data_IF_063746968662
#
_entry.id   IF_063746968662
#
_cell.length_a   1.000
_cell.length_b   1.000
_cell.length_c   1.000
_cell.angle_alpha   90.00
_cell.angle_beta   90.00
_cell.angle_gamma   90.00
#
_symmetry.space_group_name_H-M   'P 1'
#
loop_
_entity.id
_entity.type
_entity.pdbx_description
1 polymer ?
#
# COMPACT_ATOMS: atom_id res chain seq x y z
N UNK A 1 29.10 -58.52 -23.36
CA UNK A 1 29.22 -57.78 -24.96
C UNK A 1 29.35 -56.59 -24.70
N UNK A 2 30.57 -55.97 -25.46
CA UNK A 2 31.37 -54.65 -24.99
C UNK A 2 30.33 -53.90 -26.16
N UNK A 3 30.99 -52.52 -26.17
CA UNK A 3 30.42 -51.34 -27.04
C UNK A 3 28.53 -50.87 -27.42
N UNK A 4 28.64 -49.52 -27.47
CA UNK A 4 29.79 -48.70 -27.99
C UNK A 4 29.24 -47.36 -27.28
N UNK A 5 29.98 -46.33 -26.69
CA UNK A 5 29.78 -44.74 -26.48
C UNK A 5 31.07 -44.18 -27.42
N UNK A 6 31.52 -43.02 -27.49
CA UNK A 6 30.19 -41.79 -27.65
C UNK A 6 30.99 -41.35 -29.12
N UNK A 7 29.51 -40.16 -29.68
CA UNK A 7 30.22 -38.95 -30.13
C UNK A 7 29.41 -37.52 -30.15
N UNK A 8 30.11 -36.55 -29.81
CA UNK A 8 29.94 -35.14 -30.06
C UNK A 8 30.83 -34.67 -30.70
N UNK A 9 30.49 -33.32 -31.75
CA UNK A 9 31.33 -32.54 -31.70
C UNK A 9 30.35 -31.18 -31.68
N UNK A 10 31.03 -30.31 -31.36
CA UNK A 10 31.58 -29.09 -31.50
C UNK A 10 31.01 -28.17 -31.95
N UNK A 11 30.38 -26.72 -31.06
CA UNK A 11 30.82 -25.89 -31.01
C UNK A 11 31.01 -24.81 -32.26
N UNK A 12 30.48 -23.55 -32.14
CA UNK A 12 30.63 -22.43 -32.98
C UNK A 12 30.69 -21.33 -31.73
N UNK A 13 32.12 -20.68 -31.85
CA UNK A 13 32.52 -19.61 -30.65
C UNK A 13 32.83 -18.55 -31.95
N UNK A 14 32.10 -16.81 -31.43
CA UNK A 14 33.03 -15.85 -31.94
C UNK A 14 32.63 -14.74 -30.80
N UNK A 15 33.26 -14.55 -29.64
CA UNK A 15 34.68 -13.76 -29.26
C UNK A 15 34.42 -12.06 -30.09
N UNK A 16 34.30 -11.10 -29.92
CA UNK A 16 34.95 -10.28 -30.24
C UNK A 16 35.54 -9.19 -28.51
N UNK A 17 36.81 -8.79 -28.23
CA UNK A 17 37.85 -8.60 -27.40
C UNK A 17 37.10 -7.17 -27.02
N UNK A 18 37.54 -7.18 -25.48
CA UNK A 18 37.31 -5.83 -24.58
C UNK A 18 38.95 -5.10 -24.94
N UNK A 19 38.65 -3.45 -24.81
CA UNK A 19 39.65 -3.57 -23.67
C UNK A 19 39.34 -2.56 -23.02
N UNK A 20 39.33 -2.26 -21.69
CA UNK A 20 39.41 -1.00 -20.77
C UNK A 20 40.12 -0.40 -20.62
N UNK A 21 39.60 1.26 -20.29
CA UNK A 21 40.19 1.74 -19.43
C UNK A 21 39.03 2.87 -18.67
N UNK A 22 39.08 2.65 -17.27
CA UNK A 22 40.00 3.61 -16.32
C UNK A 22 39.14 4.72 -16.08
N UNK A 23 39.25 4.84 -14.67
CA UNK A 23 39.11 6.03 -13.76
C UNK A 23 38.80 7.61 -14.13
N UNK A 24 38.00 7.77 -13.09
CA UNK A 24 37.75 9.40 -12.30
C UNK A 24 36.63 9.45 -11.51
N UNK A 25 37.56 9.60 -10.32
CA UNK A 25 36.21 10.47 -8.86
C UNK A 25 36.43 11.48 -9.35
N UNK A 26 35.41 12.06 -8.29
CA UNK A 26 35.55 13.29 -8.21
C UNK A 26 35.05 14.67 -8.99
N UNK A 27 33.89 14.87 -8.82
CA UNK A 27 33.55 16.73 -8.44
C UNK A 27 32.55 16.75 -7.84
N UNK A 28 32.16 16.84 -6.42
CA UNK A 28 31.69 17.83 -5.22
C UNK A 28 32.53 19.06 -5.83
N UNK A 29 31.12 20.11 -6.01
CA UNK A 29 31.53 21.54 -5.89
C UNK A 29 30.59 22.53 -5.84
N UNK A 30 30.16 22.90 -5.14
CA UNK A 30 29.42 24.68 -4.86
C UNK A 30 28.04 24.99 -5.88
N UNK A 31 27.11 24.74 -4.76
CA UNK A 31 26.51 25.86 -3.64
C UNK A 31 25.94 27.07 -4.50
N UNK A 32 24.58 27.44 -3.52
CA UNK A 32 23.95 28.80 -3.67
C UNK A 32 22.98 29.06 -4.93
N UNK A 33 21.73 29.28 -4.64
CA UNK A 33 21.24 30.44 -3.74
C UNK A 33 19.79 30.10 -3.94
N UNK A 34 19.24 30.62 -2.42
CA UNK A 34 17.80 30.54 -2.45
C UNK A 34 17.61 32.04 -3.51
N UNK A 35 16.37 32.00 -4.02
CA UNK A 35 16.04 33.10 -4.62
C UNK A 35 14.06 33.07 -4.05
N UNK A 36 13.59 34.00 -3.43
CA UNK A 36 12.51 33.97 -3.12
C UNK A 36 11.82 34.47 -4.38
N UNK A 37 10.49 34.69 -4.92
CA UNK A 37 9.40 35.73 -5.60
C UNK A 37 8.60 34.70 -5.70
N UNK A 38 7.31 35.67 -5.18
CA UNK A 38 6.33 35.73 -5.62
C UNK A 38 4.39 34.95 -5.20
N UNK A 39 3.58 35.01 -4.46
CA UNK A 39 2.09 34.93 -5.04
C UNK A 39 1.59 35.81 -6.07
N UNK A 40 1.62 35.17 -7.07
CA UNK A 40 0.23 35.46 -7.88
C UNK A 40 -0.58 34.58 -8.09
N UNK A 41 -1.83 35.38 -7.04
CA UNK A 41 -3.49 34.70 -7.36
C UNK A 41 -3.82 35.51 -8.76
N UNK A 42 -4.39 34.62 -9.51
CA UNK A 42 -5.38 34.56 -10.42
C UNK A 42 -5.36 33.54 -11.74
N UNK A 43 -6.28 33.45 -12.85
CA UNK A 43 -7.10 32.67 -12.35
C UNK A 43 -7.49 31.23 -13.10
N UNK A 44 -8.27 30.41 -12.90
CA UNK A 44 -8.85 29.10 -13.63
C UNK A 44 -8.83 29.46 -14.87
N UNK A 45 -8.11 28.50 -16.02
CA UNK A 45 -8.23 28.75 -17.10
C UNK A 45 -8.21 27.28 -17.44
N UNK A 46 -9.38 26.22 -17.93
CA UNK A 46 -9.25 24.98 -18.26
C UNK A 46 -8.72 24.11 -18.77
N UNK A 47 -7.76 23.66 -18.59
CA UNK A 47 -7.35 22.67 -19.61
C UNK A 47 -8.44 20.89 -18.72
N UNK A 48 -8.57 20.58 -19.71
CA UNK A 48 -9.13 19.01 -19.49
C UNK A 48 -7.65 18.40 -19.42
N UNK A 49 -7.14 18.41 -18.22
CA UNK A 49 -5.56 16.91 -18.03
C UNK A 49 -6.53 15.59 -18.24
N UNK A 50 -6.70 15.31 -19.32
CA UNK A 50 -6.87 13.81 -18.70
C UNK A 50 -5.70 13.00 -17.92
N UNK A 51 -6.42 13.13 -16.84
CA UNK A 51 -6.15 12.53 -15.57
C UNK A 51 -5.23 10.90 -16.06
N UNK A 52 -3.92 11.08 -16.53
CA UNK A 52 -3.08 10.18 -16.20
C UNK A 52 -3.18 9.45 -15.40
N UNK A 53 -4.44 8.53 -15.06
CA UNK A 53 -4.38 7.62 -14.18
C UNK A 53 -3.29 6.53 -13.87
N UNK A 54 -2.58 7.10 -13.41
CA UNK A 54 -1.37 6.44 -12.70
C UNK A 54 -1.67 5.35 -11.74
N UNK A 55 -1.82 4.18 -12.52
CA UNK A 55 -2.18 3.37 -11.47
C UNK A 55 -1.67 2.76 -10.23
N UNK A 56 -2.51 3.09 -9.07
CA UNK A 56 -2.62 3.09 -7.46
C UNK A 56 -1.34 2.28 -7.49
N UNK A 57 -0.70 2.83 -6.46
CA UNK A 57 0.61 2.09 -6.27
C UNK A 57 -0.02 0.72 -5.27
N UNK A 58 -0.99 0.90 -4.70
CA UNK A 58 -1.46 -0.21 -3.75
C UNK A 58 -2.07 -1.02 -4.62
N UNK A 59 -2.79 -0.50 -5.75
CA UNK A 59 -3.54 -1.42 -6.60
C UNK A 59 -2.42 -2.14 -7.15
N UNK A 60 -1.49 -2.28 -7.68
CA UNK A 60 -0.41 -2.67 -8.51
C UNK A 60 0.43 -3.22 -7.53
N UNK A 61 0.47 -3.24 -6.13
CA UNK A 61 1.10 -3.80 -5.03
C UNK A 61 -0.06 -5.45 -4.87
N UNK A 62 -1.09 -4.91 -4.99
CA UNK A 62 -2.11 -5.93 -4.28
C UNK A 62 -1.96 -6.94 -5.28
N UNK A 63 -1.84 -6.52 -6.84
CA UNK A 63 -2.10 -7.36 -7.96
C UNK A 63 -0.96 -8.00 -8.28
N UNK A 64 -0.16 -7.71 -7.78
CA UNK A 64 1.26 -8.02 -8.04
C UNK A 64 1.71 -9.65 -7.32
N UNK A 65 0.48 -9.82 -6.00
CA UNK A 65 0.91 -10.77 -5.04
C UNK A 65 0.03 -11.56 -5.64
N UNK A 66 -0.11 -13.20 -4.35
CA UNK A 66 -0.72 -13.91 -4.82
C UNK A 66 -2.66 -14.05 -4.70
N UNK A 67 -2.70 -13.29 -3.57
CA UNK A 67 -3.99 -12.53 -3.82
C UNK A 67 -4.64 -11.58 -4.78
N UNK A 68 -4.07 -11.58 -5.57
CA UNK A 68 -4.53 -10.84 -7.22
C UNK A 68 -6.41 -10.77 -7.21
N UNK A 69 -6.59 -12.13 -7.56
CA UNK A 69 -7.93 -12.54 -7.91
C UNK A 69 -8.75 -12.33 -7.05
N UNK A 70 -8.58 -12.70 -5.88
CA UNK A 70 -9.17 -11.78 -4.45
C UNK A 70 -9.69 -10.25 -4.21
N UNK A 71 -8.09 -9.80 -4.58
CA UNK A 71 -8.19 -8.75 -4.59
C UNK A 71 -9.14 -7.36 -5.82
N UNK A 72 -9.10 -8.02 -7.27
CA UNK A 72 -10.02 -8.18 -7.89
C UNK A 72 -11.29 -8.16 -7.76
N UNK A 73 -11.83 -9.59 -7.31
CA UNK A 73 -13.39 -9.65 -6.80
C UNK A 73 -13.29 -8.65 -5.84
N UNK A 74 -12.48 -7.87 -4.98
CA UNK A 74 -12.96 -6.92 -3.83
C UNK A 74 -12.91 -5.69 -4.65
N UNK A 75 -12.13 -5.27 -5.55
CA UNK A 75 -12.45 -4.10 -6.63
C UNK A 75 -13.93 -3.87 -6.66
N UNK A 76 -13.95 -5.33 -7.42
CA UNK A 76 -15.67 -4.83 -7.95
C UNK A 76 -16.76 -5.35 -7.51
N UNK A 77 -16.71 -6.01 -6.01
CA UNK A 77 -17.88 -5.70 -5.23
C UNK A 77 -17.91 -3.70 -4.96
N UNK A 78 -16.96 -3.33 -4.32
CA UNK A 78 -16.87 -1.79 -4.16
C UNK A 78 -17.36 -1.23 -5.26
N UNK A 79 -17.01 -0.82 -6.54
CA UNK A 79 -17.33 -0.09 -7.70
C UNK A 79 -18.94 -0.60 -7.49
N UNK A 80 -19.70 -1.68 -7.37
CA UNK A 80 -20.98 -2.16 -7.66
C UNK A 80 -21.75 -1.65 -6.38
N UNK A 81 -20.92 -1.53 -5.26
CA UNK A 81 -21.83 -1.03 -3.81
C UNK A 81 -21.57 0.82 -4.01
N UNK A 82 -20.94 1.27 -4.41
CA UNK A 82 -20.22 2.63 -4.70
C UNK A 82 -21.42 2.99 -6.15
N UNK A 83 -21.75 2.68 -7.11
CA UNK A 83 -22.53 2.35 -8.20
C UNK A 83 -24.11 2.55 -7.38
N UNK A 84 -24.42 1.60 -6.54
CA UNK A 84 -25.91 1.93 -6.01
C UNK A 84 -26.05 2.36 -4.44
N UNK A 85 -25.11 3.10 -3.69
CA UNK A 85 -24.47 3.93 -2.77
C UNK A 85 -25.29 3.27 -1.17
N UNK A 86 -24.49 2.01 -1.11
CA UNK A 86 -24.88 1.25 -0.47
C UNK A 86 -23.73 0.75 0.66
N UNK A 87 -23.98 0.28 1.35
CA UNK A 87 -23.09 0.29 2.69
C UNK A 87 -22.07 -0.36 2.41
N UNK A 88 -20.55 -0.60 1.94
CA UNK A 88 -19.86 -1.12 1.17
C UNK A 88 -19.06 -2.41 2.67
N UNK A 89 -19.06 -1.51 3.67
CA UNK A 89 -18.96 -3.22 4.62
C UNK A 89 -19.93 -4.23 5.01
N UNK A 90 -20.79 -3.47 4.92
CA UNK A 90 -22.17 -4.49 5.30
C UNK A 90 -22.20 -5.47 3.63
N UNK A 91 -21.81 -4.94 2.76
CA UNK A 91 -22.12 -5.90 1.30
C UNK A 91 -20.87 -6.34 0.59
N UNK A 92 -19.79 -5.92 1.35
CA UNK A 92 -18.08 -6.41 0.93
C UNK A 92 -17.67 -6.82 1.90
N UNK A 93 -18.17 -7.47 3.03
CA UNK A 93 -17.95 -7.86 4.02
C UNK A 93 -17.00 -9.08 4.19
N UNK A 94 -17.97 -10.48 3.38
CA UNK A 94 -17.18 -11.73 3.23
C UNK A 94 -15.87 -11.61 2.51
N UNK A 95 -15.87 -10.83 1.23
CA UNK A 95 -15.20 -11.07 0.05
C UNK A 95 -13.59 -10.18 0.50
N UNK A 96 -14.12 -9.12 1.67
CA UNK A 96 -13.02 -8.38 2.11
C UNK A 96 -12.39 -9.02 3.39
N UNK A 97 -12.97 -10.34 3.81
CA UNK A 97 -12.72 -11.37 4.69
C UNK A 97 -11.95 -12.14 4.33
N UNK A 98 -12.47 -12.71 2.99
CA UNK A 98 -11.37 -13.66 2.07
C UNK A 98 -10.05 -13.01 1.72
N UNK A 99 -10.09 -11.99 0.91
CA UNK A 99 -8.88 -10.92 0.62
C UNK A 99 -7.82 -11.25 1.92
N UNK A 100 -8.65 -10.56 3.28
CA UNK A 100 -7.75 -10.07 4.66
C UNK A 100 -6.90 -12.64 4.56
N UNK A 101 -7.93 -12.81 4.83
CA UNK A 101 -7.13 -14.73 4.56
C UNK A 101 -6.30 -14.92 3.72
N UNK A 102 -6.86 -14.85 2.25
CA UNK A 102 -5.25 -15.03 1.56
C UNK A 102 -4.54 -14.16 2.09
N UNK A 103 -4.40 -13.04 2.07
CA UNK A 103 -3.10 -11.79 2.50
C UNK A 103 -2.43 -12.91 3.82
N UNK A 104 -2.60 -13.01 4.57
CA UNK A 104 -2.62 -13.73 5.84
C UNK A 104 -1.81 -15.22 5.38
N UNK A 105 -2.76 -15.61 4.76
CA UNK A 105 -1.89 -16.77 3.61
C UNK A 105 -0.34 -16.64 2.73
N UNK A 106 -0.35 -15.69 2.50
CA UNK A 106 0.52 -14.36 1.66
C UNK A 106 1.59 -13.98 2.55
N UNK A 107 1.95 -13.96 3.72
CA UNK A 107 2.04 -13.10 4.83
C UNK A 107 3.57 -12.57 4.46
N UNK A 108 4.15 -13.26 4.16
CA UNK A 108 5.49 -13.00 3.43
C UNK A 108 5.60 -11.84 2.72
N UNK A 109 4.93 -11.86 1.63
CA UNK A 109 4.54 -11.06 0.24
C UNK A 109 3.75 -9.76 0.82
N UNK A 110 2.80 -10.01 1.80
CA UNK A 110 1.74 -8.93 2.50
C UNK A 110 2.08 -8.09 3.80
N UNK A 111 3.05 -8.52 4.10
CA UNK A 111 3.81 -8.20 5.43
C UNK A 111 3.46 -6.97 5.69
N UNK A 112 3.75 -5.43 5.07
CA UNK A 112 3.60 -4.43 4.95
C UNK A 112 2.59 -3.70 5.54
N UNK A 113 1.25 -4.38 4.47
CA UNK A 113 0.41 -4.58 4.69
C UNK A 113 -0.87 -5.14 6.30
N UNK A 114 -0.01 -5.91 6.12
CA UNK A 114 -0.85 -6.66 7.31
C UNK A 114 -0.13 -6.29 8.67
N UNK A 115 1.01 -5.29 8.99
CA UNK A 115 1.62 -4.86 9.90
C UNK A 115 1.15 -3.45 10.23
N UNK A 116 0.48 -2.89 8.95
CA UNK A 116 -0.44 -1.37 8.96
C UNK A 116 -1.82 -1.68 9.43
N UNK A 117 -2.28 -2.79 9.14
CA UNK A 117 -3.62 -3.39 9.85
C UNK A 117 -3.69 -3.68 11.03
N UNK A 118 -2.60 -4.06 11.51
CA UNK A 118 -2.79 -4.73 12.75
C UNK A 118 -2.57 -3.33 14.05
N UNK A 119 -1.16 -2.33 13.53
CA UNK A 119 -1.41 -1.39 14.35
C UNK A 119 -2.40 -0.57 14.27
N UNK A 120 -3.24 -0.33 13.03
CA UNK A 120 -4.44 0.21 12.96
C UNK A 120 -5.54 -0.39 14.11
N UNK A 121 -5.44 -1.21 13.94
CA UNK A 121 -6.70 -2.52 14.77
C UNK A 121 -6.63 -2.15 16.26
N UNK A 122 -5.12 -1.75 16.41
CA UNK A 122 -4.53 -1.95 18.31
C UNK A 122 -5.05 -0.21 18.63
N UNK A 123 -4.74 0.39 17.89
CA UNK A 123 -5.08 1.97 18.00
C UNK A 123 -6.36 2.30 18.41
N UNK A 124 -7.20 1.75 17.38
CA UNK A 124 -8.89 1.70 17.88
C UNK A 124 -9.31 1.25 18.83
N UNK A 125 -8.82 -0.04 19.38
CA UNK A 125 -9.18 -0.88 20.94
C UNK A 125 -8.55 0.22 21.79
N UNK A 126 -7.48 0.92 21.86
CA UNK A 126 -6.89 1.86 22.83
C UNK A 126 -8.38 2.72 22.91
N UNK A 127 -8.54 3.57 21.56
CA UNK A 127 -9.31 4.50 21.52
C UNK A 127 -10.81 4.22 22.44
N UNK A 128 -11.07 3.33 21.86
CA UNK A 128 -12.86 2.51 22.25
C UNK A 128 -12.22 2.00 23.60
N UNK A 129 -11.47 1.74 24.34
CA UNK A 129 -11.14 1.87 25.80
C UNK A 129 -10.95 2.61 26.68
N UNK A 130 -10.55 4.45 25.95
CA UNK A 130 -10.23 5.21 26.74
C UNK A 130 -11.00 5.70 26.87
N UNK A 131 -11.99 6.01 25.78
CA UNK A 131 -13.63 6.43 25.69
C UNK A 131 -14.60 5.76 26.69
N UNK A 132 -14.51 4.38 27.05
CA UNK A 132 -15.19 3.83 27.90
C UNK A 132 -14.63 4.21 29.47
N UNK A 133 -13.19 4.69 29.57
CA UNK A 133 -13.31 4.85 30.82
C UNK A 133 -13.77 6.09 31.04
N UNK A 134 -13.76 7.42 29.94
CA UNK A 134 -13.61 7.99 30.21
C UNK A 134 -15.26 8.57 30.51
N UNK A 135 -16.23 7.81 29.58
CA UNK A 135 -17.55 7.97 29.90
C UNK A 135 -17.94 7.09 31.03
N UNK A 136 -17.20 5.96 31.85
CA UNK A 136 -17.54 5.80 33.04
C UNK A 136 -17.15 6.74 34.33
N UNK A 137 -15.76 7.98 33.79
CA UNK A 137 -15.70 8.12 34.99
C UNK A 137 -16.50 9.70 35.46
N UNK A 138 -17.27 9.77 33.66
CA UNK A 138 -18.01 10.64 33.92
C UNK A 138 -19.63 10.58 34.24
N UNK A 139 -20.05 9.49 34.31
CA UNK A 139 -20.94 8.71 34.89
C UNK A 139 -20.97 8.68 36.48
N UNK A 140 -20.01 8.38 36.89
CA UNK A 140 -19.62 8.82 38.42
C UNK A 140 -19.36 9.65 38.82
N UNK A 141 -19.16 10.84 38.55
CA UNK A 141 -19.13 12.17 39.00
C UNK A 141 -20.71 12.83 38.82
N UNK A 142 -21.27 12.37 37.58
CA UNK A 142 -22.97 12.83 37.83
C UNK A 142 -23.68 12.25 38.69
N UNK A 143 -23.22 11.43 39.04
CA UNK A 143 -24.19 10.50 40.31
C UNK A 143 -23.56 11.39 41.66
N UNK A 144 -22.36 11.76 42.10
CA UNK A 144 -21.97 12.37 42.93
C UNK A 144 -22.57 13.78 43.21
N UNK A 145 -22.68 14.18 42.08
CA UNK A 145 -23.15 15.62 42.37
C UNK A 145 -24.55 15.58 42.56
N UNK A 146 -25.59 14.57 42.32
CA UNK A 146 -27.18 14.48 42.44
C UNK A 146 -27.29 14.06 43.79
N UNK A 147 -26.44 13.30 44.74
CA UNK A 147 -26.74 13.24 45.99
C UNK A 147 -26.66 14.18 46.99
N UNK A 148 -25.70 14.98 46.46
CA UNK A 148 -25.43 16.33 47.66
C UNK A 148 -26.19 17.51 47.37
N UNK A 149 -27.51 17.74 46.53
CA UNK A 149 -28.17 18.67 46.10
C UNK A 149 -29.41 18.37 46.41
N UNK A 150 -29.91 16.81 47.76
CA UNK A 150 -30.98 16.70 48.41
C UNK A 150 -30.70 16.66 50.26
#
# INVERSE_FOLDING_TARGET
MPSSDPKTPEEAKASFDDPASKESIESLNSTKTLEETDQTNTPMTGNQEEEEEGECGFCLFMKGGGCKDAFVAWEDCIKQVEEKNEDIVEKCFEITSALKLCMEAHADYYEPILKAEKAAEQEAVKQLEKEKEEEAAAAAQKSESNEKEK
#
